data_IF_511883945274
#
_entry.id   IF_511883945274
#
_cell.length_a   1.000
_cell.length_b   1.000
_cell.length_c   1.000
_cell.angle_alpha   90.00
_cell.angle_beta   90.00
_cell.angle_gamma   90.00
#
_symmetry.space_group_name_H-M   'P 1'
#
loop_
_entity.id
_entity.type
_entity.pdbx_description
1 polymer ?
#
# COMPACT_ATOMS: atom_id res chain seq x y z
N UNK A 1 -8.30 -12.02 -7.47
CA UNK A 1 -8.27 -13.23 -6.12
C UNK A 1 -7.86 -12.09 -5.01
N UNK A 2 -8.58 -12.10 -3.48
CA UNK A 2 -8.47 -11.71 -2.71
C UNK A 2 -7.36 -11.57 -1.94
N UNK A 3 -6.76 -10.56 -1.75
CA UNK A 3 -5.74 -10.19 -0.82
C UNK A 3 -5.74 -10.83 0.33
N UNK A 4 -5.04 -11.41 0.94
CA UNK A 4 -4.79 -11.61 2.44
C UNK A 4 -4.51 -10.53 3.11
N UNK A 5 -4.85 -10.63 4.33
CA UNK A 5 -4.58 -9.51 5.57
C UNK A 5 -3.24 -9.93 6.04
N UNK A 6 -2.25 -8.70 5.94
CA UNK A 6 -1.07 -8.76 6.55
C UNK A 6 -1.09 -9.14 8.62
N UNK A 7 -2.83 -8.58 8.95
CA UNK A 7 -2.32 -8.74 10.09
C UNK A 7 -2.74 -10.55 10.78
N UNK A 8 -3.24 -11.28 9.75
CA UNK A 8 -3.71 -12.68 10.01
C UNK A 8 -2.34 -13.43 9.20
N UNK A 9 -1.13 -13.03 9.19
CA UNK A 9 -0.43 -14.23 8.85
C UNK A 9 0.32 -14.21 10.20
N UNK A 10 1.38 -15.28 10.78
CA UNK A 10 2.11 -15.79 11.76
C UNK A 10 3.62 -14.10 11.86
N UNK A 11 3.69 -14.02 12.62
CA UNK A 11 5.16 -13.18 13.07
C UNK A 11 6.51 -13.61 12.16
N UNK A 12 6.41 -14.55 12.41
CA UNK A 12 7.56 -15.33 10.89
C UNK A 12 7.47 -14.98 9.89
N UNK A 13 5.92 -15.06 9.39
CA UNK A 13 5.82 -14.95 7.90
C UNK A 13 5.88 -13.29 7.42
N UNK A 14 5.10 -12.62 8.79
CA UNK A 14 5.45 -10.91 8.73
C UNK A 14 6.88 -10.71 8.58
N UNK A 15 7.65 -11.17 9.21
CA UNK A 15 9.19 -10.71 9.27
C UNK A 15 9.74 -10.86 7.75
N UNK A 16 9.85 -12.48 7.61
CA UNK A 16 10.40 -12.89 6.07
C UNK A 16 9.80 -11.80 5.02
N UNK A 17 8.00 -11.56 4.88
CA UNK A 17 7.94 -10.53 3.90
C UNK A 17 8.31 -9.14 4.72
N UNK A 18 8.36 -8.65 5.28
CA UNK A 18 9.34 -7.29 5.57
C UNK A 18 10.57 -7.52 5.57
N UNK A 19 11.62 -8.29 5.22
CA UNK A 19 12.97 -8.53 5.31
C UNK A 19 12.69 -8.64 3.35
N UNK A 20 11.74 -9.72 2.57
CA UNK A 20 12.01 -9.72 1.08
C UNK A 20 11.43 -8.00 0.48
N UNK A 21 10.75 -7.49 1.15
CA UNK A 21 10.31 -6.19 0.47
C UNK A 21 11.63 -5.02 0.59
N UNK A 22 12.13 -5.07 1.75
CA UNK A 22 13.47 -4.68 2.30
C UNK A 22 14.69 -4.79 1.09
N UNK A 23 14.68 -5.71 0.65
CA UNK A 23 15.61 -6.70 -0.52
C UNK A 23 15.04 -6.00 -1.71
N UNK A 24 13.61 -6.13 -2.19
CA UNK A 24 13.60 -5.46 -3.44
C UNK A 24 13.34 -4.14 -3.22
N UNK A 25 13.68 -3.09 -2.38
CA UNK A 25 13.52 -1.31 -2.27
C UNK A 25 15.01 -1.41 -2.53
N UNK A 26 15.27 -1.17 -3.86
CA UNK A 26 16.56 0.00 -4.33
C UNK A 26 16.06 1.07 -4.62
N UNK A 27 17.30 1.80 -4.86
CA UNK A 27 16.84 3.24 -5.18
C UNK A 27 16.77 3.28 -6.75
N UNK A 28 16.81 2.27 -7.40
CA UNK A 28 16.00 2.68 -8.97
C UNK A 28 14.78 2.40 -8.41
N UNK A 29 13.89 1.29 -7.58
CA UNK A 29 12.69 0.97 -7.40
C UNK A 29 11.99 2.59 -6.98
N UNK A 30 12.61 3.01 -5.97
CA UNK A 30 12.12 4.50 -5.11
C UNK A 30 11.90 5.24 -6.08
N UNK A 31 12.90 5.60 -7.28
CA UNK A 31 12.90 6.60 -8.07
C UNK A 31 11.68 6.06 -9.49
N UNK A 32 11.26 4.75 -9.55
CA UNK A 32 10.15 4.25 -10.16
C UNK A 32 8.77 5.40 -9.52
N UNK A 33 9.06 5.09 -8.42
CA UNK A 33 7.66 6.20 -7.53
C UNK A 33 8.20 7.56 -7.69
N UNK A 34 9.66 8.35 -7.42
CA UNK A 34 9.05 9.48 -7.82
C UNK A 34 8.82 9.74 -9.09
N UNK A 35 9.29 9.19 -10.13
CA UNK A 35 9.30 9.59 -11.20
C UNK A 35 7.71 9.52 -11.81
N UNK A 36 6.97 8.53 -11.42
CA UNK A 36 5.40 8.61 -11.58
C UNK A 36 4.91 9.79 -10.94
N UNK A 37 5.21 9.99 -9.73
CA UNK A 37 4.98 11.73 -8.50
C UNK A 37 4.75 12.74 -9.91
N UNK A 38 6.08 12.61 -10.51
CA UNK A 38 6.60 14.25 -10.95
C UNK A 38 5.34 13.64 -12.59
N UNK A 39 5.17 12.92 -13.02
CA UNK A 39 4.67 12.69 -14.01
C UNK A 39 2.90 12.50 -13.70
N UNK A 40 2.32 12.80 -12.57
CA UNK A 40 1.08 13.38 -12.27
C UNK A 40 0.50 12.47 -11.86
N UNK A 41 0.88 10.67 -11.48
CA UNK A 41 0.28 9.62 -10.49
C UNK A 41 0.22 9.92 -9.15
N UNK A 42 0.22 11.26 -8.70
CA UNK A 42 -0.47 11.88 -7.33
C UNK A 42 -1.50 12.87 -7.70
N UNK A 43 -1.92 13.31 -8.83
CA UNK A 43 -2.53 14.20 -9.16
C UNK A 43 -3.78 13.93 -9.91
N UNK A 44 -3.59 12.58 -10.92
CA UNK A 44 -4.40 11.73 -11.52
C UNK A 44 -5.15 10.60 -11.50
N UNK A 45 -6.40 10.72 -10.44
CA UNK A 45 -6.97 8.95 -10.32
C UNK A 45 -7.08 8.10 -10.93
N UNK A 46 -7.04 7.79 -11.96
CA UNK A 46 -7.28 6.92 -12.88
C UNK A 46 -5.97 6.31 -12.86
N UNK A 47 -4.45 7.25 -12.91
CA UNK A 47 -3.72 6.82 -13.02
C UNK A 47 -2.45 6.67 -11.32
N UNK A 48 -2.99 7.09 -10.78
CA UNK A 48 -2.86 6.77 -9.19
C UNK A 48 -2.97 5.34 -9.17
N UNK A 49 -4.21 4.89 -9.51
CA UNK A 49 -4.80 3.07 -9.61
C UNK A 49 -4.41 2.91 -10.16
N UNK A 50 -4.15 3.01 -11.29
CA UNK A 50 -2.99 1.91 -12.33
C UNK A 50 -1.69 1.66 -11.91
N UNK A 51 -1.20 2.98 -11.43
CA UNK A 51 0.44 2.97 -11.14
C UNK A 51 0.63 2.31 -10.19
N UNK A 52 0.25 2.25 -9.19
CA UNK A 52 0.07 1.59 -7.56
C UNK A 52 0.24 -0.16 -7.69
N UNK A 53 -0.74 -0.27 -8.70
CA UNK A 53 -0.74 -1.59 -8.97
C UNK A 53 -0.20 -2.42 -9.78
N UNK A 54 0.49 -1.56 -11.02
CA UNK A 54 1.51 -2.21 -11.96
C UNK A 54 3.16 -2.03 -11.05
N UNK A 55 3.00 -1.43 -9.82
CA UNK A 55 3.77 -1.05 -8.88
C UNK A 55 4.07 -1.92 -7.70
N UNK A 56 3.32 -2.48 -7.49
CA UNK A 56 3.09 -3.69 -6.56
C UNK A 56 3.44 -4.99 -7.50
N UNK A 57 2.75 -5.02 -8.46
CA UNK A 57 3.12 -6.00 -9.08
C UNK A 57 4.68 -6.69 -9.55
N UNK A 58 5.09 -4.98 -9.67
CA UNK A 58 6.75 -5.61 -9.58
C UNK A 58 7.32 -6.08 -8.56
N UNK A 59 6.76 -5.86 -7.10
CA UNK A 59 7.35 -6.99 -5.92
C UNK A 59 6.66 -8.35 -5.83
N UNK A 60 5.52 -8.69 -6.17
CA UNK A 60 4.48 -9.74 -6.50
C UNK A 60 5.09 -10.52 -7.99
N UNK A 61 6.01 -9.87 -8.50
CA UNK A 61 6.83 -10.90 -9.49
C UNK A 61 8.07 -10.82 -8.45
N UNK A 62 9.06 -10.30 -8.19
CA UNK A 62 10.30 -10.31 -7.59
C UNK A 62 10.06 -11.62 -6.15
N UNK A 63 8.96 -11.82 -5.20
CA UNK A 63 8.31 -12.59 -4.35
C UNK A 63 8.10 -14.18 -5.23
N UNK A 64 7.49 -13.88 -6.11
CA UNK A 64 7.63 -15.32 -6.86
C UNK A 64 8.57 -16.17 -7.41
N UNK A 65 9.71 -15.09 -7.96
CA UNK A 65 10.63 -15.47 -8.45
C UNK A 65 11.59 -16.40 -7.90
N UNK A 66 11.51 -15.90 -6.35
CA UNK A 66 12.25 -16.40 -4.95
C UNK A 66 11.50 -17.59 -4.42
N UNK A 67 10.86 -17.31 -4.95
CA UNK A 67 9.64 -19.09 -4.94
C UNK A 67 8.67 -18.86 -3.00
N UNK A 68 8.41 -17.36 -3.13
CA UNK A 68 7.45 -16.82 -2.17
C UNK A 68 5.88 -16.46 -2.71
N UNK A 69 5.70 -18.01 -3.47
CA UNK A 69 4.47 -17.36 -3.77
C UNK A 69 3.15 -17.39 -2.70
N UNK A 70 3.67 -17.67 -1.70
CA UNK A 70 2.43 -17.75 -0.68
C UNK A 70 2.27 -16.05 -0.11
N UNK A 71 2.96 -15.31 -0.36
CA UNK A 71 2.61 -13.79 -0.52
C UNK A 71 2.44 -13.22 -1.68
N UNK A 72 1.94 -14.00 -2.47
CA UNK A 72 1.70 -13.57 -4.23
C UNK A 72 -0.44 -14.24 -4.27
N UNK A 73 -1.03 -13.25 -4.27
CA UNK A 73 -1.03 -11.82 -4.25
C UNK A 73 -0.78 -11.57 -2.59
N UNK A 74 -0.10 -10.04 -3.00
CA UNK A 74 0.62 -9.60 -1.71
C UNK A 74 -0.58 -9.10 -1.03
N UNK A 75 -0.10 -9.52 1.12
CA UNK A 75 -0.68 -9.34 2.04
C UNK A 75 -1.08 -8.09 2.30
N UNK A 76 -2.31 -7.34 2.00
CA UNK A 76 -2.86 -5.99 2.15
C UNK A 76 -3.14 -5.89 3.48
N UNK A 77 -2.84 -4.29 4.29
CA UNK A 77 -3.32 -3.81 5.21
C UNK A 77 -3.60 -3.12 5.43
N UNK A 78 -5.27 -3.12 6.11
CA UNK A 78 -5.85 -2.38 6.60
C UNK A 78 -5.28 -1.06 7.51
N UNK A 79 -5.65 0.09 7.39
CA UNK A 79 -5.10 1.14 8.75
C UNK A 79 -5.61 1.39 9.66
N UNK A 80 -7.13 1.22 9.58
CA UNK A 80 -7.48 0.40 10.89
C UNK A 80 -6.94 -0.18 12.24
N UNK A 81 -6.10 -0.97 11.27
CA UNK A 81 -5.11 -1.90 12.37
C UNK A 81 -3.76 -1.29 13.11
N UNK A 82 -3.14 -0.91 14.18
CA UNK A 82 -1.52 -1.04 14.14
C UNK A 82 -0.97 -1.47 13.07
N UNK A 83 0.16 -0.63 12.84
CA UNK A 83 1.39 -1.43 11.84
C UNK A 83 2.30 -2.45 12.33
N UNK A 84 2.17 -3.71 11.97
CA UNK A 84 2.45 -4.95 12.51
C UNK A 84 4.28 -4.86 13.09
N UNK A 85 4.52 -5.11 14.33
CA UNK A 85 5.83 -4.83 15.02
C UNK A 85 6.89 -5.33 13.68
N UNK A 86 6.90 -6.08 12.75
CA UNK A 86 7.82 -6.08 11.63
C UNK A 86 7.95 -5.37 10.74
N UNK A 87 7.16 -4.52 10.94
CA UNK A 87 7.24 -3.65 9.91
C UNK A 87 7.26 -2.49 10.31
N UNK A 88 7.44 -1.87 11.35
CA UNK A 88 7.81 -0.28 12.10
C UNK A 88 9.53 -0.60 11.21
N UNK A 89 9.86 0.13 10.36
CA UNK A 89 10.83 0.35 9.72
C UNK A 89 10.83 1.45 8.77
N UNK A 90 12.05 2.28 9.14
CA UNK A 90 12.77 2.48 10.32
C UNK A 90 11.67 2.49 11.50
N UNK A 91 12.76 2.05 12.36
CA UNK A 91 12.00 2.16 13.81
C UNK A 91 12.66 3.45 14.09
N UNK A 92 13.82 4.28 14.51
CA UNK A 92 14.92 4.97 14.35
C UNK A 92 15.76 5.95 13.53
N UNK A 93 16.45 7.11 14.27
CA UNK A 93 16.82 8.31 13.15
C UNK A 93 15.62 9.10 13.04
N UNK A 94 15.86 10.07 11.77
CA UNK A 94 14.85 10.85 11.46
C UNK A 94 13.76 10.72 10.59
N UNK A 95 14.25 9.44 10.23
CA UNK A 95 12.75 9.10 8.62
C UNK A 95 12.24 7.95 9.71
N UNK A 96 12.06 7.74 10.84
CA UNK A 96 11.49 6.92 11.57
C UNK A 96 9.83 7.29 11.98
N UNK A 97 9.22 5.74 11.74
CA UNK A 97 7.86 5.75 11.90
C UNK A 97 7.37 6.33 12.60
N UNK A 98 6.52 7.58 12.63
CA UNK A 98 6.05 8.21 14.13
C UNK A 98 4.57 8.10 15.30
N UNK A 99 4.26 7.64 13.77
CA UNK A 99 2.69 6.84 14.42
C UNK A 99 2.49 5.80 13.91
N UNK A 100 2.59 4.39 14.47
CA UNK A 100 2.47 3.17 14.37
C UNK A 100 0.63 2.41 14.80
N UNK A 101 -0.18 3.19 15.33
CA UNK A 101 -1.67 3.20 14.85
C UNK A 101 -2.38 4.53 14.55
N UNK A 102 -2.34 4.61 13.29
CA UNK A 102 -3.09 5.68 12.28
C UNK A 102 -4.54 5.82 12.46
N UNK A 103 -5.48 4.38 12.58
CA UNK A 103 -6.73 3.96 13.41
C UNK A 103 -7.46 4.93 11.91
N UNK A 104 -7.20 4.66 11.17
CA UNK A 104 -8.20 5.45 9.31
C UNK A 104 -8.93 4.47 9.21
N UNK A 105 -9.98 4.68 9.49
CA UNK A 105 -11.32 3.92 9.10
C UNK A 105 -11.50 4.25 7.47
N UNK A 106 -11.67 3.03 6.40
CA UNK A 106 -12.33 3.73 5.32
C UNK A 106 -13.31 2.55 4.92
N UNK A 107 -14.07 2.14 6.04
CA UNK A 107 -15.17 1.66 6.11
C UNK A 107 -16.41 3.13 7.08
N UNK A 108 -17.84 3.25 6.47
CA UNK A 108 -18.35 2.28 5.70
C UNK A 108 -18.24 2.36 4.33
N UNK A 109 -17.94 3.79 3.80
CA UNK A 109 -17.51 4.62 2.19
C UNK A 109 -17.24 3.17 1.45
N UNK A 110 -15.82 2.65 1.77
CA UNK A 110 -15.06 1.68 0.69
C UNK A 110 -15.79 0.35 0.90
N UNK A 111 -16.41 0.10 1.75
CA UNK A 111 -17.19 -1.37 1.77
C UNK A 111 -18.05 -1.67 0.76
N UNK A 112 -17.30 -3.14 0.41
CA UNK A 112 -18.18 -3.82 -0.97
C UNK A 112 -19.14 -3.52 -0.99
N UNK A 113 -20.36 -3.56 -0.57
CA UNK A 113 -21.65 -3.29 -0.63
C UNK A 113 -22.13 -1.79 -0.97
N UNK A 114 -21.13 -0.60 -0.68
CA UNK A 114 -21.42 0.50 -0.94
C UNK A 114 -20.27 1.71 -2.21
N UNK A 115 -19.61 0.19 -2.92
CA UNK A 115 -18.67 0.76 -3.88
C UNK A 115 -19.33 1.02 -5.04
N UNK A 116 -20.74 0.62 -5.52
CA UNK A 116 -21.76 1.02 -6.44
C UNK A 116 -22.13 2.26 -6.00
N UNK A 117 -21.52 3.17 -5.17
CA UNK A 117 -22.13 4.72 -5.23
C UNK A 117 -21.27 5.24 -6.18
N UNK A 118 -19.43 4.56 -6.21
CA UNK A 118 -18.90 5.59 -7.45
C UNK A 118 -18.94 5.03 -8.79
N UNK A 119 -19.37 5.67 -9.87
CA UNK A 119 -19.79 5.36 -11.04
C UNK A 119 -19.25 4.97 -11.82
N UNK A 120 -17.45 6.13 -11.58
CA UNK A 120 -16.26 5.92 -12.46
C UNK A 120 -15.28 5.82 -12.10
N UNK A 121 -14.06 5.30 -12.35
CA UNK A 121 -13.03 5.07 -11.56
C UNK A 121 -11.99 6.22 -11.52
N UNK A 122 -12.57 7.22 -11.79
CA UNK A 122 -11.89 8.48 -11.42
C UNK A 122 -13.01 9.40 -10.29
N UNK A 123 -14.06 8.92 -10.01
CA UNK A 123 -15.05 9.22 -8.99
C UNK A 123 -13.97 8.42 -7.26
N UNK A 124 -13.72 7.17 -7.97
CA UNK A 124 -13.24 6.14 -6.79
C UNK A 124 -11.84 6.44 -6.40
N UNK A 125 -10.80 6.71 -7.37
CA UNK A 125 -9.29 7.32 -7.64
C UNK A 125 -9.66 8.48 -6.71
N UNK A 126 -10.38 9.53 -6.89
CA UNK A 126 -10.16 11.02 -6.23
C UNK A 126 -10.62 10.33 -4.91
N UNK A 127 -11.14 10.03 -4.41
CA UNK A 127 -12.09 9.58 -2.85
C UNK A 127 -10.83 8.62 -1.92
N UNK A 128 -10.53 7.37 -2.90
CA UNK A 128 -9.30 6.45 -2.41
C UNK A 128 -8.20 7.61 -2.14
N UNK A 129 -7.41 8.07 -3.13
CA UNK A 129 -6.36 9.46 -2.77
C UNK A 129 -6.66 10.13 -1.74
N UNK A 130 -7.51 10.87 -1.49
CA UNK A 130 -7.44 11.45 -0.22
C UNK A 130 -7.91 10.81 0.93
N UNK A 131 -8.23 9.45 1.19
CA UNK A 131 -8.17 9.22 2.09
C UNK A 131 -6.64 8.38 1.89
N UNK A 132 -6.28 8.10 1.00
CA UNK A 132 -4.74 7.22 1.24
C UNK A 132 -3.61 8.45 1.71
N UNK A 133 -3.68 9.93 1.38
CA UNK A 133 -2.90 10.61 1.50
C UNK A 133 -2.83 11.17 3.34
N UNK A 134 -4.34 10.99 3.92
CA UNK A 134 -4.56 11.05 5.36
C UNK A 134 -3.35 9.74 5.70
N UNK A 135 -3.65 8.72 5.60
CA UNK A 135 -2.99 7.73 6.37
C UNK A 135 -1.15 7.74 6.30
N UNK A 136 -0.83 8.58 4.97
CA UNK A 136 0.70 8.70 5.01
C UNK A 136 0.87 9.88 5.72
N UNK A 137 0.08 10.84 6.06
CA UNK A 137 0.03 12.16 6.74
C UNK A 137 0.04 11.18 8.35
N UNK A 138 -1.20 10.62 8.78
CA UNK A 138 -0.99 10.34 9.64
C UNK A 138 0.34 9.62 10.51
N UNK A 139 0.77 8.58 9.66
CA UNK A 139 1.83 7.62 10.10
C UNK A 139 3.35 8.25 10.42
N UNK A 140 3.16 9.81 9.53
CA UNK A 140 4.29 10.86 10.03
C UNK A 140 6.41 10.08 9.03
N UNK A 141 7.08 10.76 9.35
CA UNK A 141 8.19 9.91 9.53
C UNK A 141 8.66 9.57 7.83
N UNK A 142 9.27 8.88 6.90
CA UNK A 142 9.51 8.80 5.57
C UNK A 142 7.94 8.10 4.85
N UNK A 143 6.79 7.80 5.60
CA UNK A 143 5.55 7.54 5.31
C UNK A 143 4.81 8.41 4.59
N UNK A 144 5.05 9.78 5.36
CA UNK A 144 5.05 11.20 5.16
C UNK A 144 6.35 12.15 4.23
N UNK A 145 6.37 11.13 3.09
CA UNK A 145 7.25 11.97 2.02
C UNK A 145 6.87 10.83 0.60
N UNK A 146 6.67 11.93 -0.18
CA UNK A 146 5.91 10.78 -1.65
C UNK A 146 7.77 10.70 -1.87
N UNK A 147 8.77 10.93 -1.77
CA UNK A 147 9.75 10.17 -2.57
C UNK A 147 10.26 9.20 -1.64
N UNK A 148 10.29 9.10 -0.02
CA UNK A 148 10.93 7.98 0.17
C UNK A 148 9.76 7.17 1.03
N UNK A 149 8.82 7.30 1.04
CA UNK A 149 7.41 6.68 1.88
C UNK A 149 7.76 4.88 1.15
N UNK A 150 8.18 4.54 0.19
CA UNK A 150 8.26 3.86 -0.66
C UNK A 150 9.48 2.26 0.03
N UNK A 151 10.68 3.48 1.10
CA UNK A 151 11.52 2.38 1.60
C UNK A 151 11.17 2.12 3.13
N UNK A 152 9.73 2.70 3.45
CA UNK A 152 9.21 1.98 4.34
C UNK A 152 8.19 0.56 3.86
N UNK A 153 8.74 -1.00 4.70
CA UNK A 153 8.11 -2.00 3.98
C UNK A 153 6.45 -1.91 4.41
N UNK A 154 5.63 -0.97 4.95
CA UNK A 154 4.13 -1.06 5.29
C UNK A 154 3.86 -0.62 4.25
N UNK A 155 4.32 0.37 3.30
CA UNK A 155 3.77 1.39 2.06
C UNK A 155 3.18 0.00 1.13
N UNK A 156 4.00 -1.45 0.81
CA UNK A 156 3.32 -2.17 0.05
C UNK A 156 2.29 -2.53 0.56
N UNK A 157 1.89 -3.05 1.78
CA UNK A 157 0.54 -3.64 1.87
C UNK A 157 -0.70 -2.54 2.39
N UNK A 158 0.07 -1.25 2.34
CA UNK A 158 -0.94 -0.39 2.17
C UNK A 158 -1.19 0.01 0.47
N UNK A 159 -0.57 0.08 0.04
CA UNK A 159 -1.21 -0.06 -1.54
C UNK A 159 -1.87 -1.14 -2.19
N UNK A 160 -1.30 -2.46 -0.95
CA UNK A 160 -1.80 -3.98 -1.65
C UNK A 160 -3.53 -3.52 -1.27
N UNK A 161 -3.73 -2.35 0.02
CA UNK A 161 -5.31 -2.29 0.54
C UNK A 161 -6.16 -1.71 -0.08
N UNK A 162 -5.51 -0.25 -0.94
CA UNK A 162 -6.15 0.51 -1.78
C UNK A 162 -6.48 -0.35 -3.32
N UNK A 163 -5.52 -1.19 -3.49
CA UNK A 163 -5.75 -1.95 -4.77
C UNK A 163 -6.89 -2.64 -4.67
N UNK A 164 -6.76 -3.74 -3.64
CA UNK A 164 -8.00 -4.55 -3.29
C UNK A 164 -9.31 -3.48 -3.56
N UNK A 165 -9.30 -2.72 -3.02
CA UNK A 165 -10.86 -2.03 -3.12
C UNK A 165 -10.91 -1.59 -4.54
N UNK A 166 -10.07 -0.82 -5.24
CA UNK A 166 -10.35 -0.71 -6.56
C UNK A 166 -10.49 -2.36 -7.75
N UNK A 167 -10.19 -3.01 -7.11
CA UNK A 167 -10.43 -4.37 -7.78
C UNK A 167 -11.59 -5.15 -7.18
N UNK A 168 -12.30 -4.69 -6.08
CA UNK A 168 -13.51 -4.88 -5.45
C UNK A 168 -14.39 -4.25 -6.16
N UNK A 169 -14.42 -2.67 -6.53
CA UNK A 169 -15.10 -2.04 -7.53
C UNK A 169 -15.39 -2.37 -8.79
N UNK A 170 -14.12 -2.90 -9.47
CA UNK A 170 -14.18 -3.44 -10.61
C UNK A 170 -14.68 -4.84 -10.73
N UNK A 171 -15.04 -5.63 -9.93
CA UNK A 171 -15.67 -6.66 -9.95
C UNK A 171 -17.16 -6.60 -9.65
N UNK A 172 -17.74 -5.23 -9.39
CA UNK A 172 -18.80 -5.09 -9.35
C UNK A 172 -19.70 -4.02 -10.71
N UNK A 173 -18.49 -3.71 -11.74
CA UNK A 173 -19.06 -3.43 -12.97
C UNK A 173 -19.43 -3.97 -13.51
#
# INVERSE_FOLDING_TARGET
MARPSLNDLNENDRALLAEEIQRYVTPDIVDIHWNAVLSGAHNDPAMFLSFHRDYISGLENFLSDRGYTQFVPLPAWNPKNPIPEEFNIPDAGPGRLQNLNPDISFSPEFDRENLNAFGTEEELGEALMTRHNLVHARIGGIMNSMRLAPLAPIFWPFHGFIDGIWQDWQDLQ
#
